data_IF_129528112568
#
_entry.id   IF_129528112568
#
_cell.length_a   1.000
_cell.length_b   1.000
_cell.length_c   1.000
_cell.angle_alpha   90.00
_cell.angle_beta   90.00
_cell.angle_gamma   90.00
#
_symmetry.space_group_name_H-M   'P 1'
#
loop_
_entity.id
_entity.type
_entity.pdbx_description
1 polymer ?
#
# COMPACT_ATOMS: atom_id res chain seq x y z
N UNK A 1 -1.65 -30.25 -15.82
CA UNK A 1 -1.71 -29.31 -16.17
C UNK A 1 -0.31 -29.13 -16.73
N UNK A 2 -0.05 -29.15 -18.17
CA UNK A 2 1.56 -29.06 -19.10
C UNK A 2 2.46 -27.44 -18.35
N UNK A 3 3.47 -27.91 -18.77
CA UNK A 3 4.36 -26.78 -18.56
C UNK A 3 4.03 -25.28 -19.44
N UNK A 4 3.85 -25.59 -20.51
CA UNK A 4 3.25 -24.44 -21.33
C UNK A 4 1.95 -23.56 -20.55
N UNK A 5 0.50 -24.57 -20.79
CA UNK A 5 -0.32 -23.71 -19.85
C UNK A 5 -0.13 -22.76 -18.45
N UNK A 6 0.89 -23.83 -17.79
CA UNK A 6 1.31 -23.10 -16.08
C UNK A 6 1.92 -21.79 -16.67
N UNK A 7 3.37 -21.86 -17.71
CA UNK A 7 3.82 -20.39 -17.63
C UNK A 7 3.21 -19.95 -18.71
N UNK A 8 2.10 -20.04 -19.46
CA UNK A 8 1.00 -18.80 -20.05
C UNK A 8 0.56 -18.33 -19.12
N UNK A 9 -0.32 -18.82 -18.10
CA UNK A 9 -1.28 -18.59 -16.74
C UNK A 9 -0.19 -17.45 -15.70
N UNK A 10 0.79 -17.62 -15.76
CA UNK A 10 2.17 -16.88 -15.12
C UNK A 10 2.15 -15.53 -15.69
N UNK A 11 2.14 -15.77 -16.95
CA UNK A 11 2.96 -14.27 -17.51
C UNK A 11 1.65 -13.49 -18.04
N UNK A 12 0.22 -13.92 -17.61
CA UNK A 12 -1.03 -13.38 -18.23
C UNK A 12 -1.23 -12.78 -16.68
N UNK A 13 -0.77 -13.11 -15.42
CA UNK A 13 -1.13 -12.43 -14.17
C UNK A 13 -0.37 -11.20 -14.26
N UNK A 14 0.90 -11.75 -15.16
CA UNK A 14 2.08 -10.80 -14.61
C UNK A 14 1.74 -9.36 -15.62
N UNK A 15 1.40 -10.02 -16.58
CA UNK A 15 1.23 -8.78 -17.75
C UNK A 15 -0.03 -7.65 -17.09
N UNK A 16 -0.92 -8.48 -16.59
CA UNK A 16 -2.41 -8.01 -15.89
C UNK A 16 -1.65 -7.46 -15.04
N UNK A 17 -1.16 -7.61 -13.94
CA UNK A 17 -0.77 -7.14 -13.23
C UNK A 17 0.20 -5.70 -13.25
N UNK A 18 1.37 -5.28 -14.44
CA UNK A 18 1.73 -4.78 -15.04
C UNK A 18 1.14 -3.58 -15.23
N UNK A 19 -0.26 -3.87 -16.16
CA UNK A 19 -1.11 -2.97 -17.16
C UNK A 19 -1.79 -2.49 -15.43
N UNK A 20 -2.19 -3.08 -14.47
CA UNK A 20 -2.91 -2.39 -13.32
C UNK A 20 -2.07 -1.26 -12.54
N UNK A 21 -0.86 -1.82 -11.72
CA UNK A 21 0.31 -1.59 -11.34
C UNK A 21 0.19 0.47 -12.05
N UNK A 22 0.73 -0.10 -13.43
CA UNK A 22 0.88 1.17 -14.30
C UNK A 22 -0.53 2.75 -14.36
N UNK A 23 -1.72 1.84 -14.30
CA UNK A 23 -2.69 2.67 -14.12
C UNK A 23 -3.15 3.30 -12.71
N UNK A 24 -2.69 2.56 -11.95
CA UNK A 24 -2.72 2.88 -10.33
C UNK A 24 -1.76 4.24 -10.14
N UNK A 25 -0.38 4.18 -10.77
CA UNK A 25 1.17 4.98 -10.55
C UNK A 25 0.08 5.99 -11.14
N UNK A 26 -0.67 5.95 -12.51
CA UNK A 26 -0.72 7.52 -12.94
C UNK A 26 -1.90 8.12 -12.33
N UNK A 27 -3.04 7.23 -12.14
CA UNK A 27 -4.33 7.79 -11.58
C UNK A 27 -4.11 8.03 -9.70
N UNK A 28 -3.26 7.58 -9.10
CA UNK A 28 -3.09 8.07 -7.70
C UNK A 28 -2.09 8.72 -7.84
N UNK A 29 -1.50 9.28 -8.70
CA UNK A 29 -0.12 10.68 -9.00
C UNK A 29 -1.25 11.67 -8.30
N UNK A 30 -2.75 11.89 -9.00
CA UNK A 30 -3.40 13.28 -8.90
C UNK A 30 -3.28 13.65 -7.38
N UNK A 31 -3.63 12.61 -6.77
CA UNK A 31 -3.19 12.53 -4.50
C UNK A 31 -2.11 12.16 -4.16
N UNK A 32 -0.89 12.53 -5.30
CA UNK A 32 0.71 12.73 -4.21
C UNK A 32 0.54 11.24 -3.54
N UNK A 33 -0.09 10.32 -4.53
CA UNK A 33 0.75 8.70 -3.54
C UNK A 33 0.71 7.83 -4.73
N UNK A 34 2.14 7.08 -4.48
CA UNK A 34 2.46 5.85 -4.81
C UNK A 34 1.07 4.66 -4.60
N UNK A 35 1.37 3.99 -5.40
CA UNK A 35 0.44 2.37 -5.44
C UNK A 35 0.73 1.68 -3.90
N UNK A 36 1.79 1.64 -3.94
CA UNK A 36 2.51 1.27 -2.56
C UNK A 36 2.29 1.55 -1.40
N UNK A 37 2.33 3.11 -1.51
CA UNK A 37 1.62 4.31 -0.18
C UNK A 37 0.14 3.98 -0.02
N UNK A 38 -0.43 4.25 -1.09
CA UNK A 38 -2.00 3.96 -1.20
C UNK A 38 -2.18 2.55 -0.61
N UNK A 39 -1.38 1.41 -0.58
CA UNK A 39 -1.94 -0.36 0.21
C UNK A 39 -1.56 0.02 1.30
N UNK A 40 -0.28 0.74 2.07
CA UNK A 40 -0.28 1.22 3.20
C UNK A 40 -1.49 1.21 4.00
N UNK A 41 -1.85 2.57 3.81
CA UNK A 41 -2.44 3.84 4.54
C UNK A 41 -3.98 2.98 4.26
N UNK A 42 -4.63 2.42 3.27
CA UNK A 42 -5.50 1.27 2.99
C UNK A 42 -5.78 0.86 4.00
N UNK A 43 -4.29 -0.33 3.91
CA UNK A 43 -4.53 -1.41 5.33
C UNK A 43 -4.89 -0.85 6.78
N UNK A 44 -4.04 0.36 6.78
CA UNK A 44 -4.29 1.20 8.25
C UNK A 44 -5.39 1.62 8.20
N UNK A 45 -6.41 2.37 7.79
CA UNK A 45 -7.65 2.69 7.50
C UNK A 45 -8.61 1.78 7.90
N UNK A 46 -8.32 0.46 7.00
CA UNK A 46 -9.45 -0.77 6.96
C UNK A 46 -9.59 -1.28 8.05
N UNK A 47 -8.15 -1.33 8.86
CA UNK A 47 -8.08 -2.22 10.30
C UNK A 47 -8.30 -1.61 10.95
N UNK A 48 -8.26 -0.16 11.22
CA UNK A 48 -8.49 0.89 12.44
C UNK A 48 -8.06 0.64 13.87
N UNK A 49 -6.79 -0.04 13.57
CA UNK A 49 -5.66 0.31 15.01
C UNK A 49 -5.17 1.75 15.01
N UNK A 50 -5.21 1.68 16.25
CA UNK A 50 -4.10 2.78 16.64
C UNK A 50 -2.87 3.30 16.25
N UNK A 51 -2.26 2.06 16.09
CA UNK A 51 -0.72 1.79 16.00
C UNK A 51 -0.27 0.13 15.27
N UNK A 52 0.54 0.45 14.43
CA UNK A 52 0.93 -0.62 13.67
C UNK A 52 2.66 -1.10 13.65
N UNK A 53 2.93 -2.38 13.67
CA UNK A 53 3.90 -2.47 13.76
C UNK A 53 4.59 -2.81 12.26
N UNK A 54 6.02 -2.09 12.33
CA UNK A 54 6.22 -2.23 10.57
C UNK A 54 6.24 -3.50 9.79
N UNK A 55 6.32 -4.52 10.53
CA UNK A 55 6.42 -5.77 10.03
C UNK A 55 4.85 -6.11 9.65
N UNK A 56 4.08 -6.10 10.69
CA UNK A 56 3.09 -5.77 9.90
C UNK A 56 2.74 -5.57 8.85
N UNK A 57 2.90 -4.40 8.44
CA UNK A 57 2.70 -3.53 7.47
C UNK A 57 3.54 -3.83 6.38
N UNK A 58 4.68 -4.56 6.31
CA UNK A 58 5.55 -5.10 6.02
C UNK A 58 4.27 -6.52 4.64
N UNK A 59 4.02 -7.42 5.75
CA UNK A 59 3.31 -8.75 5.39
C UNK A 59 2.28 -8.50 4.55
N UNK A 60 1.43 -7.54 5.26
CA UNK A 60 -0.21 -7.29 4.62
C UNK A 60 -0.03 -5.97 3.34
N UNK A 61 1.13 -6.09 2.74
CA UNK A 61 1.61 -5.14 1.48
C UNK A 61 2.60 -6.09 0.97
N UNK A 62 3.16 -6.82 1.47
CA UNK A 62 3.86 -7.57 0.06
C UNK A 62 5.18 -7.29 0.22
N UNK A 63 5.78 -6.16 0.71
CA UNK A 63 6.84 -6.00 0.61
C UNK A 63 8.07 -5.73 1.88
N UNK A 64 9.11 -6.17 1.28
CA UNK A 64 9.93 -6.77 1.92
C UNK A 64 10.19 -5.17 3.06
N UNK A 65 10.63 -6.01 4.27
CA UNK A 65 11.50 -4.88 5.48
C UNK A 65 11.73 -3.75 5.12
N UNK A 66 13.32 -3.79 4.28
CA UNK A 66 13.65 -2.35 3.78
C UNK A 66 12.89 -1.81 3.18
N UNK A 67 12.04 -2.26 1.73
CA UNK A 67 10.82 -1.46 1.00
C UNK A 67 9.96 -0.99 1.82
N UNK A 68 9.61 -1.23 2.84
CA UNK A 68 8.70 -0.60 3.58
C UNK A 68 9.04 0.13 4.43
N UNK A 69 10.46 0.43 5.53
CA UNK A 69 10.56 1.14 5.92
C UNK A 69 11.34 2.79 4.71
N UNK A 70 11.96 2.03 3.79
CA UNK A 70 11.76 3.27 2.83
C UNK A 70 10.38 4.45 2.76
N UNK A 71 9.26 2.95 2.59
CA UNK A 71 8.31 3.96 2.61
C UNK A 71 7.87 4.73 3.33
N UNK A 72 7.61 4.02 4.55
CA UNK A 72 7.30 4.99 5.99
C UNK A 72 8.28 6.12 5.91
N UNK A 73 9.48 6.15 5.96
CA UNK A 73 10.15 7.25 6.16
C UNK A 73 9.45 8.58 5.25
N UNK A 74 9.38 8.20 3.62
CA UNK A 74 8.85 8.95 2.34
C UNK A 74 7.22 9.34 2.97
N UNK A 75 6.63 8.41 3.48
CA UNK A 75 5.21 9.17 4.29
C UNK A 75 5.28 10.04 5.55
N UNK A 76 6.25 9.37 6.29
CA UNK A 76 6.66 10.28 7.47
C UNK A 76 7.09 12.32 7.65
N UNK A 77 7.78 11.91 6.14
CA UNK A 77 8.54 13.08 5.60
C UNK A 77 7.44 14.34 5.07
N UNK A 78 5.83 13.12 4.37
CA UNK A 78 5.11 14.17 3.96
C UNK A 78 3.75 14.40 5.04
N UNK A 79 3.72 14.15 5.97
CA UNK A 79 3.16 14.13 7.48
C UNK A 79 1.79 13.40 7.30
N UNK A 80 2.02 12.35 6.43
CA UNK A 80 0.73 11.15 6.60
C UNK A 80 1.11 10.65 7.51
N UNK A 81 2.42 9.76 7.55
CA UNK A 81 2.24 8.96 8.94
C UNK A 81 3.18 9.66 10.26
N UNK A 82 3.24 8.96 11.41
CA UNK A 82 4.17 9.14 12.39
C UNK A 82 4.46 7.95 12.78
N UNK A 83 6.27 8.16 13.33
CA UNK A 83 6.58 6.80 14.06
C UNK A 83 6.59 7.23 15.76
N UNK A 84 6.13 6.17 16.50
CA UNK A 84 5.87 6.61 17.70
C UNK A 84 6.50 4.96 18.16
N UNK A 85 7.42 5.29 19.50
CA UNK A 85 7.98 4.16 20.12
C UNK A 85 6.75 4.13 21.75
N UNK A 86 6.48 2.92 21.60
CA UNK A 86 5.87 2.57 23.02
C UNK A 86 6.86 2.73 24.03
N UNK A 87 6.43 2.94 25.36
CA UNK A 87 7.19 3.09 26.21
C UNK A 87 8.13 1.93 27.20
N UNK A 88 7.22 0.33 26.80
CA UNK A 88 6.85 -0.86 27.62
C UNK A 88 8.12 -1.86 26.45
N UNK A 89 7.94 -1.25 25.44
CA UNK A 89 8.87 -2.18 24.25
C UNK A 89 9.64 -1.05 23.62
N UNK A 90 10.91 -1.23 23.60
CA UNK A 90 11.92 -0.36 23.11
C UNK A 90 12.43 -1.26 22.01
N UNK A 91 11.82 -2.36 21.25
CA UNK A 91 11.88 -3.31 20.26
C UNK A 91 11.45 -2.31 19.26
N UNK A 92 10.13 -1.75 19.33
CA UNK A 92 9.04 -1.84 18.34
C UNK A 92 8.86 -0.15 18.31
N UNK A 93 9.18 0.09 16.66
CA UNK A 93 8.57 1.25 16.12
C UNK A 93 7.22 1.24 15.62
N UNK A 94 6.79 1.76 16.50
CA UNK A 94 5.15 1.66 15.84
C UNK A 94 4.59 2.76 14.60
N UNK A 95 4.04 2.79 13.89
CA UNK A 95 3.67 3.89 12.93
C UNK A 95 2.01 3.77 13.12
N UNK A 96 1.46 5.05 12.92
CA UNK A 96 0.33 5.79 12.92
C UNK A 96 0.13 6.72 12.28
N UNK A 97 -1.17 6.25 11.26
CA UNK A 97 -1.41 7.57 10.71
C UNK A 97 -2.18 8.18 10.65
N UNK A 98 -1.64 9.92 10.17
CA UNK A 98 -2.30 10.69 10.71
C UNK A 98 -3.82 11.40 10.13
N UNK A 99 -3.92 12.26 10.45
CA UNK A 99 -5.33 13.27 9.95
C UNK A 99 -5.23 13.24 8.71
N UNK A 100 -3.80 14.13 8.19
CA UNK A 100 -3.92 14.38 6.92
C UNK A 100 -3.33 12.87 6.49
N UNK A 101 -3.07 12.11 6.73
CA UNK A 101 -2.96 11.15 5.89
C UNK A 101 -4.17 10.23 5.87
N UNK A 102 -5.06 10.36 6.81
CA UNK A 102 -6.49 9.75 6.52
C UNK A 102 -7.57 10.53 5.35
N UNK A 103 -7.07 11.97 5.35
CA UNK A 103 -7.85 12.56 4.40
C UNK A 103 -7.65 12.45 3.16
N UNK A 104 -6.21 12.10 3.40
CA UNK A 104 -5.36 11.98 1.35
C UNK A 104 -6.15 10.84 0.98
N UNK A 105 -6.32 9.65 1.77
CA UNK A 105 -6.62 8.24 1.33
C UNK A 105 -7.72 8.01 1.01
N UNK A 106 -8.83 8.72 2.13
CA UNK A 106 -9.78 9.13 1.66
C UNK A 106 -10.67 9.53 0.36
N UNK A 107 -9.79 10.29 -0.18
CA UNK A 107 -9.96 11.07 -1.26
C UNK A 107 -9.50 10.57 -2.18
N UNK A 108 -8.37 9.52 -2.43
CA UNK A 108 -7.53 9.02 -3.19
C UNK A 108 -8.48 7.35 -3.72
N UNK A 109 -9.39 6.90 -2.56
CA UNK A 109 -10.27 5.94 -2.29
C UNK A 109 -10.57 5.51 -3.80
N UNK A 110 -11.98 6.41 -3.73
CA UNK A 110 -12.72 6.31 -5.31
C UNK A 110 -11.93 5.97 -6.46
N UNK A 111 -10.85 7.02 -6.92
CA UNK A 111 -9.60 6.90 -7.44
C UNK A 111 -9.05 5.35 -7.69
N UNK A 112 -8.44 5.08 -6.99
CA UNK A 112 -8.23 3.57 -6.58
C UNK A 112 -9.41 2.47 -7.05
N UNK A 113 -10.26 2.21 -6.76
CA UNK A 113 -11.46 1.80 -6.87
C UNK A 113 -11.95 1.70 -8.37
N UNK A 114 -12.08 2.29 -8.49
CA UNK A 114 -12.41 2.75 -10.31
C UNK A 114 -11.35 2.22 -10.89
N UNK A 115 -9.99 2.50 -11.19
CA UNK A 115 -8.85 1.35 -11.68
C UNK A 115 -9.25 0.04 -11.45
N UNK A 116 -9.32 -0.10 -10.09
CA UNK A 116 -9.49 -1.82 -9.69
C UNK A 116 -10.94 -2.48 -10.78
N UNK A 117 -11.88 -1.93 -10.71
CA UNK A 117 -13.22 -2.09 -11.69
C UNK A 117 -12.91 -2.23 -12.77
N UNK A 118 -11.93 -1.04 -13.45
CA UNK A 118 -12.18 -1.45 -14.56
C UNK A 118 -11.09 -2.49 -15.34
N UNK A 119 -10.28 -3.27 -14.60
CA UNK A 119 -9.44 -4.24 -14.62
C UNK A 119 -10.46 -5.42 -14.18
N UNK A 120 -10.85 -5.57 -13.08
CA UNK A 120 -11.48 -6.81 -12.66
C UNK A 120 -12.87 -7.20 -12.89
N UNK A 121 -13.77 -6.01 -13.38
CA UNK A 121 -14.85 -6.33 -13.45
C UNK A 121 -15.40 -6.61 -14.98
N UNK A 122 -14.99 -7.72 -15.20
CA UNK A 122 -15.38 -7.90 -16.84
C UNK A 122 -15.80 -9.75 -16.72
#
# INVERSE_FOLDING_TARGET
>A
MNDKAVVGAWRDLLAKHAATWCALERELEKHDLGPSEFEVLDYMVDRGQDNYRVQELADATHLSQSALSRLIARLERADLVCRSMCDFDRRGVFVRITDQGRARLIAARPTHRAVLEAVFDH
#
